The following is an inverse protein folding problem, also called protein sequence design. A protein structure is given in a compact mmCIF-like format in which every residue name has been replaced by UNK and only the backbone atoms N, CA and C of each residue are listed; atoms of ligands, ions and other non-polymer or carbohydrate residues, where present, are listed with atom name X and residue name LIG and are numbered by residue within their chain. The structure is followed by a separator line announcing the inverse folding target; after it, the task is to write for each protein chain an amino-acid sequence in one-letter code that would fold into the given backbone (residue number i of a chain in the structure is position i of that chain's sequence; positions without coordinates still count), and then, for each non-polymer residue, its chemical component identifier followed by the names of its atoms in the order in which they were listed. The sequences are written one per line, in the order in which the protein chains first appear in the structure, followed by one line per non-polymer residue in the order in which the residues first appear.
data_IF_746356375604
#
_entry.id   IF_746356375604
#
_cell.length_a   1.000
_cell.length_b   1.000
_cell.length_c   1.000
_cell.angle_alpha   90.00
_cell.angle_beta   90.00
_cell.angle_gamma   90.00
#
_symmetry.space_group_name_H-M   'P 1'
#
loop_
_entity.id
_entity.type
_entity.pdbx_description
1 polymer ?
#
# COMPACT_ATOMS: atom_id res chain seq x y z
N UNK A 1 11.23 -7.71 -7.38
CA UNK A 1 12.12 -6.73 -6.29
C UNK A 1 12.10 -7.79 -5.15
N UNK A 2 11.36 -8.68 -4.44
CA UNK A 2 11.32 -9.68 -3.84
C UNK A 2 12.38 -10.93 -3.94
N UNK A 3 12.34 -11.39 -4.73
CA UNK A 3 12.98 -12.40 -5.59
C UNK A 3 14.60 -11.98 -5.38
N UNK A 4 14.99 -10.61 -6.00
CA UNK A 4 16.01 -10.35 -6.15
C UNK A 4 16.52 -10.38 -4.77
N UNK A 5 15.83 -9.46 -3.51
CA UNK A 5 16.25 -9.64 -2.23
C UNK A 5 16.36 -10.65 -1.83
N UNK A 6 15.90 -11.66 -1.31
CA UNK A 6 16.45 -12.93 -0.96
C UNK A 6 17.41 -13.42 -1.92
N UNK A 7 17.69 -12.89 -3.26
CA UNK A 7 19.03 -13.97 -3.54
C UNK A 7 20.05 -13.19 -3.58
N UNK A 8 20.17 -11.60 -3.59
CA UNK A 8 21.22 -10.71 -2.57
C UNK A 8 21.45 -10.93 -1.17
N UNK A 9 20.42 -11.26 -0.58
CA UNK A 9 20.74 -10.90 1.04
C UNK A 9 20.27 -12.19 1.85
N UNK A 10 19.70 -13.23 1.18
CA UNK A 10 19.30 -14.30 1.45
C UNK A 10 18.00 -14.21 2.23
N UNK A 11 17.04 -13.13 2.66
CA UNK A 11 16.17 -13.12 3.26
C UNK A 11 15.41 -11.66 3.27
N UNK A 12 14.37 -11.24 3.65
CA UNK A 12 13.21 -9.99 3.45
C UNK A 12 12.68 -9.89 4.54
N UNK A 13 13.39 -9.64 5.56
CA UNK A 13 13.10 -9.36 7.13
C UNK A 13 11.45 -7.97 7.26
N UNK A 14 12.13 -6.66 6.57
CA UNK A 14 10.94 -5.48 6.37
C UNK A 14 10.77 -5.09 4.69
N UNK A 15 9.77 -4.72 4.39
CA UNK A 15 9.01 -4.00 3.57
C UNK A 15 8.76 -2.94 3.37
N UNK A 16 9.01 -1.59 2.74
CA UNK A 16 8.61 -0.48 3.27
C UNK A 16 8.14 0.20 1.75
N UNK A 17 6.57 0.17 1.80
CA UNK A 17 5.95 0.64 0.16
C UNK A 17 5.19 2.46 0.35
N UNK A 18 6.27 2.85 0.04
CA UNK A 18 5.96 4.68 0.17
C UNK A 18 5.89 5.19 -0.91
N UNK A 19 5.53 4.92 -2.60
CA UNK A 19 5.32 5.40 -3.63
C UNK A 19 3.83 5.85 -3.21
N UNK A 20 3.46 7.30 -3.86
CA UNK A 20 2.70 7.83 -4.23
C UNK A 20 2.18 9.04 -4.89
N UNK A 21 1.50 9.47 -5.31
CA UNK A 21 0.62 10.29 -6.02
C UNK A 21 -0.29 11.20 -5.31
N UNK A 22 -0.63 12.79 -5.88
CA UNK A 22 -1.89 13.27 -5.32
C UNK A 22 -2.03 14.47 -6.59
N UNK A 23 -2.87 15.16 -6.65
CA UNK A 23 -3.78 16.12 -7.30
C UNK A 23 -4.46 16.68 -6.16
N UNK A 24 -3.95 18.15 -6.09
CA UNK A 24 -4.81 19.04 -5.74
C UNK A 24 -5.97 19.51 -5.69
N UNK A 25 -6.63 19.62 -7.09
CA UNK A 25 -7.31 20.50 -7.94
C UNK A 25 -8.63 19.30 -7.54
N UNK A 26 -8.53 18.20 -7.48
CA UNK A 26 -9.65 17.35 -7.60
C UNK A 26 -10.64 17.05 -6.74
N UNK A 27 -12.08 17.70 -6.62
CA UNK A 27 -13.04 17.60 -5.91
C UNK A 27 -14.10 16.30 -6.65
N UNK A 28 -14.69 16.13 -5.30
CA UNK A 28 -16.28 15.02 -5.63
C UNK A 28 -17.01 15.80 -6.91
N UNK A 29 -16.84 17.11 -7.14
CA UNK A 29 -17.84 17.43 -7.91
C UNK A 29 -16.86 17.48 -9.51
N UNK A 30 -15.46 17.70 -9.29
CA UNK A 30 -15.13 17.93 -10.47
C UNK A 30 -13.69 16.78 -10.72
N UNK A 31 -14.49 15.33 -10.42
CA UNK A 31 -13.17 14.29 -10.28
C UNK A 31 -13.32 13.86 -11.08
N UNK A 32 -12.23 13.70 -12.10
CA UNK A 32 -11.28 13.02 -13.26
C UNK A 32 -10.95 11.62 -12.94
N UNK A 33 -11.79 11.18 -13.26
CA UNK A 33 -11.41 9.08 -13.28
C UNK A 33 -10.32 8.98 -14.13
N UNK A 34 -10.03 9.54 -14.84
CA UNK A 34 -8.54 9.17 -15.70
C UNK A 34 -7.55 9.27 -14.38
N UNK A 35 -7.45 10.51 -14.48
CA UNK A 35 -6.21 11.02 -13.02
C UNK A 35 -6.83 10.24 -11.67
N UNK A 36 -8.06 9.79 -11.55
CA UNK A 36 -8.26 8.93 -10.30
C UNK A 36 -7.52 7.23 -10.35
N UNK A 37 -7.93 6.82 -11.36
CA UNK A 37 -7.37 5.54 -12.23
C UNK A 37 -6.02 5.66 -11.86
N UNK A 38 -5.08 7.10 -12.19
CA UNK A 38 -3.42 6.60 -12.16
C UNK A 38 -3.53 6.25 -10.16
N UNK A 39 -3.56 7.35 -9.83
CA UNK A 39 -3.60 7.57 -8.60
C UNK A 39 -3.68 6.19 -7.75
N UNK A 40 -5.23 6.01 -7.94
CA UNK A 40 -5.58 4.26 -7.40
C UNK A 40 -3.93 3.33 -8.02
N UNK A 41 -3.94 3.14 -9.11
CA UNK A 41 -2.74 2.59 -9.97
C UNK A 41 -1.71 2.58 -9.18
N UNK A 42 -1.08 3.72 -8.20
CA UNK A 42 0.49 3.81 -7.79
C UNK A 42 -0.58 3.66 -6.23
N UNK A 43 -1.46 4.33 -5.83
CA UNK A 43 -1.11 4.30 -4.28
C UNK A 43 -2.15 3.68 -3.75
N UNK A 44 -2.62 2.77 -4.57
CA UNK A 44 -3.37 1.61 -3.99
C UNK A 44 -3.00 0.33 -4.31
N UNK A 45 -3.33 -0.08 -6.02
CA UNK A 45 -3.13 -1.24 -6.76
C UNK A 45 -1.04 -1.35 -6.25
N UNK A 46 -0.64 -0.67 -6.90
CA UNK A 46 0.83 -0.62 -6.56
C UNK A 46 1.54 -1.15 -5.01
N UNK A 47 0.70 -0.74 -3.96
CA UNK A 47 1.20 -1.30 -2.48
C UNK A 47 0.25 -2.52 -2.59
N UNK A 48 -0.54 -2.31 -2.93
CA UNK A 48 -1.22 -4.03 -2.96
C UNK A 48 -0.34 -5.38 -3.39
N UNK A 49 0.33 -4.74 -4.47
CA UNK A 49 1.05 -6.09 -5.13
C UNK A 49 2.55 -6.27 -4.61
N UNK A 50 3.10 -4.88 -3.69
CA UNK A 50 4.02 -5.25 -2.89
C UNK A 50 3.84 -5.89 -1.62
N UNK A 51 2.33 -5.85 -0.96
CA UNK A 51 1.85 -6.38 0.08
C UNK A 51 2.04 -8.00 -0.15
N UNK A 52 1.23 -8.19 -1.44
CA UNK A 52 1.04 -9.23 -1.74
C UNK A 52 2.01 -10.37 -1.94
N UNK A 53 3.18 -9.92 -2.42
CA UNK A 53 4.32 -10.36 -3.01
C UNK A 53 5.37 -10.65 -1.76
N UNK A 54 5.38 -9.76 -0.96
CA UNK A 54 6.34 -9.62 0.16
C UNK A 54 5.39 -10.77 1.55
N UNK A 55 4.19 -10.46 1.62
CA UNK A 55 3.59 -11.53 2.65
C UNK A 55 3.46 -12.86 2.28
N UNK A 56 3.80 -13.09 0.49
CA UNK A 56 3.86 -14.75 0.57
C UNK A 56 4.79 -14.73 0.84
N UNK A 57 6.31 -14.66 0.64
CA UNK A 57 7.32 -14.38 0.69
C UNK A 57 7.47 -14.82 2.30
N UNK A 58 7.15 -14.24 3.33
CA UNK A 58 7.65 -14.26 4.68
C UNK A 58 6.93 -14.90 4.63
N UNK A 59 5.55 -15.40 4.78
CA UNK A 59 4.65 -16.86 4.94
C UNK A 59 5.83 -18.16 4.67
N UNK A 60 5.72 -18.26 3.29
CA UNK A 60 6.59 -19.45 2.69
C UNK A 60 7.99 -19.36 3.12
N UNK A 61 8.54 -19.16 3.17
CA UNK A 61 10.06 -18.86 4.04
C UNK A 61 10.28 -18.82 5.80
N UNK A 62 8.81 -18.79 6.48
CA UNK A 62 8.83 -18.31 7.94
C UNK A 62 9.83 -17.38 8.36
N UNK A 63 9.91 -16.69 7.87
CA UNK A 63 10.58 -15.18 8.06
C UNK A 63 9.51 -14.20 9.14
N UNK A 64 10.29 -13.53 10.47
CA UNK A 64 9.31 -13.32 10.95
C UNK A 64 10.18 -11.47 10.37
N UNK A 65 9.06 -10.98 9.51
CA UNK A 65 9.65 -9.65 9.24
C UNK A 65 8.21 -8.24 9.87
N UNK A 66 8.33 -7.65 8.82
CA UNK A 66 7.71 -6.47 9.13
C UNK A 66 7.03 -5.81 7.62
N UNK A 67 5.96 -5.48 7.37
CA UNK A 67 5.37 -4.88 6.34
C UNK A 67 4.85 -3.65 6.08
N UNK A 68 5.38 -2.36 5.95
CA UNK A 68 5.04 -0.92 6.37
C UNK A 68 4.84 -0.27 5.29
N UNK A 69 3.71 0.06 4.96
CA UNK A 69 3.08 1.19 3.99
C UNK A 69 2.99 2.67 4.54
N UNK A 70 3.06 3.42 3.54
CA UNK A 70 2.89 5.06 3.47
C UNK A 70 1.26 5.41 3.54
N UNK A 71 0.34 5.00 4.51
CA UNK A 71 -0.98 5.75 4.44
C UNK A 71 -0.50 7.34 4.64
N UNK A 72 -2.01 8.05 5.33
CA UNK A 72 -1.58 9.42 5.79
C UNK A 72 -2.94 10.05 6.52
N UNK A 73 -2.47 10.99 6.78
CA UNK A 73 -4.07 10.97 7.92
C UNK A 73 -5.08 11.24 7.52
N UNK A 74 -4.88 11.64 6.28
CA UNK A 74 -6.21 11.38 5.07
C UNK A 74 -6.47 10.00 4.72
N UNK A 75 -5.78 9.19 5.02
CA UNK A 75 -6.58 7.62 5.26
C UNK A 75 -7.46 7.17 6.37
N UNK A 76 -7.52 8.76 7.40
CA UNK A 76 -8.21 8.38 8.31
C UNK A 76 -9.57 9.39 8.73
N UNK A 77 -9.61 10.74 7.56
CA UNK A 77 -10.49 11.75 7.34
C UNK A 77 -11.11 12.09 5.97
N UNK A 78 -11.82 13.18 5.94
CA UNK A 78 -12.24 13.39 4.63
C UNK A 78 -11.70 14.88 4.55
N UNK A 79 -11.84 15.18 2.85
CA UNK A 79 -11.11 16.53 2.91
C UNK A 79 -12.17 17.31 1.92
N UNK A 80 -12.17 18.93 1.16
CA UNK A 80 -12.78 19.55 0.52
C UNK A 80 -11.51 19.02 -0.97
N UNK A 81 -10.39 19.03 -1.13
CA UNK A 81 -9.85 18.71 -2.05
C UNK A 81 -9.05 17.18 -2.23
N UNK A 82 -8.20 16.94 -3.35
CA UNK A 82 -7.78 15.62 -3.31
C UNK A 82 -8.40 14.52 -2.99
N UNK A 83 -9.55 14.54 -3.61
CA UNK A 83 -10.84 13.26 -3.51
C UNK A 83 -10.54 11.89 -3.56
N UNK A 84 -9.83 11.66 -4.99
CA UNK A 84 -8.81 10.55 -5.28
C UNK A 84 -7.64 9.89 -4.29
N UNK A 85 -7.01 11.47 -3.96
CA UNK A 85 -5.52 10.86 -3.00
C UNK A 85 -6.29 10.74 -1.19
N UNK A 86 -7.63 11.11 -0.97
CA UNK A 86 -8.44 10.33 0.23
C UNK A 86 -8.83 8.91 0.17
N UNK A 87 -9.22 8.82 -1.00
CA UNK A 87 -9.98 7.36 -1.34
C UNK A 87 -8.47 6.28 -1.53
N UNK A 88 -7.82 7.01 -1.92
CA UNK A 88 -6.64 6.19 -1.96
C UNK A 88 -5.95 5.96 -0.81
N UNK A 89 -5.83 6.54 -0.01
CA UNK A 89 -4.83 6.30 1.52
C UNK A 89 -6.04 5.59 2.28
N UNK A 90 -7.58 5.71 2.49
CA UNK A 90 -8.29 5.04 2.71
C UNK A 90 -8.19 3.24 2.79
N UNK A 91 -7.38 3.03 1.09
CA UNK A 91 -7.76 2.04 0.78
C UNK A 91 -6.21 1.12 1.35
N UNK A 92 -5.59 2.06 0.97
CA UNK A 92 -4.21 1.92 1.90
C UNK A 92 -4.25 0.59 3.42
N UNK A 93 -5.50 1.54 4.45
CA UNK A 93 -5.56 1.37 6.00
C UNK A 93 -6.51 -0.04 5.69
N UNK A 94 -7.56 -0.40 4.72
CA UNK A 94 -8.29 -1.38 4.62
C UNK A 94 -7.44 -2.29 3.71
N UNK A 95 -6.31 -2.61 3.02
CA UNK A 95 -5.36 -3.04 2.85
C UNK A 95 -4.63 -3.94 3.71
N UNK A 96 -3.77 -3.00 4.62
CA UNK A 96 -2.92 -3.36 5.74
C UNK A 96 -3.66 -3.79 6.97
N UNK A 97 -5.09 -3.58 6.99
CA UNK A 97 -6.02 -4.58 8.06
C UNK A 97 -6.24 -5.87 7.21
N UNK A 98 -6.58 -6.29 5.90
CA UNK A 98 -6.82 -7.19 5.61
C UNK A 98 -5.48 -8.06 5.72
N UNK A 99 -4.11 -7.61 5.46
CA UNK A 99 -2.67 -8.01 5.37
C UNK A 99 -2.92 -8.31 7.49
N UNK A 100 -2.98 -7.95 8.43
CA UNK A 100 -3.17 -8.15 9.89
C UNK A 100 -3.79 -9.43 10.31
N UNK A 101 -4.78 -9.74 9.68
CA UNK A 101 -5.38 -10.95 9.78
C UNK A 101 -4.77 -12.06 9.32
N UNK A 102 -3.59 -12.16 8.36
CA UNK A 102 -2.86 -13.00 7.78
C UNK A 102 -2.30 -13.47 9.22
N UNK A 103 -2.31 -14.91 9.45
CA UNK A 103 -1.43 -15.51 10.41
C UNK A 103 0.21 -16.47 9.69
N UNK A 104 0.92 -15.49 9.63
CA UNK A 104 1.75 -15.24 8.70
C UNK A 104 3.44 -15.13 9.19
N UNK A 105 3.41 -14.56 10.45
CA UNK A 105 4.57 -14.65 11.12
C UNK A 105 5.07 -12.79 11.38
N UNK A 106 4.28 -12.59 10.25
CA UNK A 106 4.98 -10.55 10.02
C UNK A 106 4.02 -10.06 10.66
N UNK A 107 4.23 -8.76 10.79
CA UNK A 107 4.06 -7.56 12.03
C UNK A 107 3.21 -6.61 10.51
N UNK A 108 1.97 -6.08 10.48
CA UNK A 108 1.81 -4.60 9.61
C UNK A 108 1.44 -3.22 10.59
#
# INVERSE_FOLDING_TARGET
MVAFAIAAYGQLDIMFSNAGIFNVCQTVLDLDLAFMDRTFSINARGMAACVKHEARAMVEGKIKGSIVCTASMTGSMGGQFSTDYFMSKHAVIGLMRCAWRIDGGFTV
#
